data_IF_685041313899
#
_entry.id   IF_685041313899
#
_cell.length_a   1.000
_cell.length_b   1.000
_cell.length_c   1.000
_cell.angle_alpha   90.00
_cell.angle_beta   90.00
_cell.angle_gamma   90.00
#
_symmetry.space_group_name_H-M   'P 1'
#
loop_
_entity.id
_entity.type
_entity.pdbx_description
1 polymer ?
#
# COMPACT_ATOMS: atom_id res chain seq x y z
N UNK A 1 0.04 -3.29 37.83
CA UNK A 1 -0.53 -2.71 36.73
C UNK A 1 0.03 -3.28 35.25
N UNK A 2 -0.87 -4.20 34.79
CA UNK A 2 -0.04 -4.41 33.34
C UNK A 2 -0.19 -3.45 32.39
N UNK A 3 0.70 -2.65 32.21
CA UNK A 3 0.72 -2.04 30.75
C UNK A 3 0.10 -2.51 29.84
N UNK A 4 -0.75 -1.78 29.33
CA UNK A 4 -1.56 -2.16 27.87
C UNK A 4 -0.59 -1.63 27.15
N UNK A 5 0.32 -2.83 26.59
CA UNK A 5 1.24 -2.37 25.13
C UNK A 5 0.47 -2.49 24.39
N UNK A 6 -0.02 -1.04 23.77
CA UNK A 6 -0.72 -0.97 22.39
C UNK A 6 0.24 -1.89 21.34
N UNK A 7 -0.41 -2.84 20.75
CA UNK A 7 0.21 -3.72 20.14
C UNK A 7 -0.99 -3.39 18.80
N UNK A 8 -0.13 -3.83 17.47
CA UNK A 8 -0.51 -3.27 16.02
C UNK A 8 -0.38 -4.67 15.65
N UNK A 9 -1.56 -5.59 15.28
CA UNK A 9 -2.06 -6.60 14.56
C UNK A 9 -1.49 -6.26 12.65
N UNK A 10 -0.45 -6.69 12.54
CA UNK A 10 -0.02 -6.26 10.92
C UNK A 10 0.28 -8.04 10.10
N UNK A 11 -0.65 -7.53 8.80
CA UNK A 11 -0.66 -8.24 7.41
C UNK A 11 1.35 -8.17 7.33
N UNK A 12 1.75 -8.97 7.05
CA UNK A 12 3.57 -9.20 6.11
C UNK A 12 3.16 -9.31 4.97
N UNK A 13 4.04 -8.63 4.30
CA UNK A 13 4.26 -8.41 2.63
C UNK A 13 5.59 -8.67 2.29
N UNK A 14 5.73 -8.92 1.43
CA UNK A 14 7.30 -8.89 0.38
C UNK A 14 7.63 -8.13 -0.35
N UNK A 15 8.13 -7.05 -0.69
CA UNK A 15 8.05 -6.20 -2.03
C UNK A 15 10.04 -6.21 -2.26
N UNK A 16 10.52 -6.87 -3.55
CA UNK A 16 11.99 -7.38 -3.80
C UNK A 16 12.54 -7.88 -2.82
N UNK A 17 13.21 -7.85 -1.53
CA UNK A 17 13.88 -8.43 -0.70
C UNK A 17 13.51 -7.69 0.74
N UNK A 18 12.70 -6.66 0.63
CA UNK A 18 12.30 -6.23 1.97
C UNK A 18 11.28 -6.68 2.72
N UNK A 19 11.05 -6.56 4.00
CA UNK A 19 9.54 -7.18 4.64
C UNK A 19 8.94 -5.68 4.83
N UNK A 20 8.09 -5.70 4.43
CA UNK A 20 6.81 -4.76 4.71
C UNK A 20 5.23 -4.87 5.90
N UNK A 21 4.92 -4.60 6.53
CA UNK A 21 4.16 -4.33 7.66
C UNK A 21 2.84 -3.53 6.69
N UNK A 22 1.85 -4.23 6.78
CA UNK A 22 0.42 -2.98 6.63
C UNK A 22 -0.28 -3.68 8.02
N UNK A 23 -1.87 -2.07 8.19
CA UNK A 23 -2.54 -2.74 9.69
C UNK A 23 -3.21 -3.69 9.15
N UNK A 24 -3.41 -4.61 9.43
CA UNK A 24 -4.23 -6.04 9.44
C UNK A 24 -5.39 -4.96 9.85
N UNK A 25 -6.17 -4.28 10.48
CA UNK A 25 -7.80 -4.27 10.76
C UNK A 25 -7.54 -3.15 9.18
N UNK A 26 -7.01 -3.04 8.70
CA UNK A 26 -7.49 -1.99 7.34
C UNK A 26 -7.16 -3.14 6.05
N UNK A 27 -6.76 -4.18 6.28
CA UNK A 27 -7.42 -5.45 5.19
C UNK A 27 -8.12 -5.73 4.74
N UNK A 28 -8.90 -5.92 4.02
CA UNK A 28 -10.49 -6.51 3.20
C UNK A 28 -10.69 -7.75 3.01
N UNK A 29 -9.50 -8.08 2.22
CA UNK A 29 -9.27 -9.18 1.17
C UNK A 29 -8.02 -9.12 0.67
N UNK A 30 -7.02 -10.40 0.32
CA UNK A 30 -6.14 -10.82 -0.34
C UNK A 30 -6.69 -11.63 -1.32
N UNK A 31 -6.30 -11.08 -3.00
CA UNK A 31 -7.05 -11.38 -4.27
C UNK A 31 -5.04 -11.99 -4.96
N UNK A 32 -5.59 -13.16 -5.23
CA UNK A 32 -5.02 -13.71 -6.42
C UNK A 32 -4.86 -12.74 -7.58
N UNK A 33 -4.00 -12.80 -8.67
CA UNK A 33 -3.55 -11.16 -9.66
C UNK A 33 -4.85 -11.98 -10.48
N UNK A 34 -5.58 -10.30 -10.78
CA UNK A 34 -6.94 -10.69 -11.41
C UNK A 34 -6.40 -10.02 -13.10
N UNK A 35 -7.35 -9.74 -13.84
CA UNK A 35 -6.99 -8.98 -14.77
C UNK A 35 -6.76 -6.96 -14.22
N UNK A 36 -5.72 -6.16 -14.69
CA UNK A 36 -5.93 -5.07 -14.96
C UNK A 36 -5.96 -4.44 -15.87
N UNK A 37 -6.74 -3.56 -15.86
CA UNK A 37 -7.85 -2.18 -16.35
C UNK A 37 -6.42 -1.25 -16.60
N UNK A 38 -5.39 -1.22 -17.45
CA UNK A 38 -4.54 0.06 -17.39
C UNK A 38 -4.89 1.30 -18.14
N UNK A 39 -4.80 2.45 -16.59
CA UNK A 39 -5.45 3.56 -17.15
C UNK A 39 -4.08 4.41 -18.02
N UNK A 40 -4.87 4.70 -19.05
CA UNK A 40 -4.31 5.86 -19.93
C UNK A 40 -3.82 7.03 -19.04
N UNK A 41 -2.81 7.66 -19.09
CA UNK A 41 -1.95 9.26 -18.08
C UNK A 41 -2.00 8.97 -16.87
N UNK A 42 -2.32 7.99 -16.46
CA UNK A 42 -2.09 7.65 -14.74
C UNK A 42 -0.49 7.83 -14.64
N UNK A 43 -0.44 8.21 -13.26
CA UNK A 43 0.40 8.52 -12.28
C UNK A 43 1.08 6.62 -12.25
N UNK A 44 2.80 6.95 -12.70
CA UNK A 44 3.21 5.48 -12.21
C UNK A 44 3.03 4.63 -11.32
N UNK A 45 2.49 5.65 -10.11
CA UNK A 45 1.90 4.85 -8.71
C UNK A 45 0.71 4.01 -8.88
N UNK A 46 -0.44 4.92 -9.63
CA UNK A 46 -1.60 4.09 -9.57
C UNK A 46 -1.51 3.30 -10.99
N UNK A 47 -1.25 1.91 -11.44
CA UNK A 47 -0.92 1.72 -12.40
C UNK A 47 -2.17 0.99 -13.33
N UNK A 48 -3.62 1.18 -12.80
CA UNK A 48 -4.92 0.54 -13.40
C UNK A 48 -5.86 0.11 -12.21
N UNK A 49 -6.86 -0.16 -12.92
CA UNK A 49 -8.14 -0.57 -11.90
C UNK A 49 -8.17 -2.14 -11.94
N UNK A 50 -8.82 -2.65 -10.95
CA UNK A 50 -9.23 -3.90 -10.67
C UNK A 50 -10.52 -4.15 -10.56
N UNK A 51 -11.28 -4.97 -10.59
CA UNK A 51 -12.60 -5.33 -10.33
C UNK A 51 -12.95 -6.47 -9.21
N UNK A 52 -13.26 -6.06 -8.47
CA UNK A 52 -13.47 -6.47 -6.53
C UNK A 52 -14.91 -6.46 -6.76
N UNK A 53 -15.61 -7.68 -6.92
CA UNK A 53 -17.28 -7.95 -6.78
C UNK A 53 -17.90 -7.02 -7.20
N UNK A 54 -17.57 -6.18 -8.31
CA UNK A 54 -18.59 -5.81 -8.91
C UNK A 54 -18.05 -4.13 -9.11
N UNK A 55 -17.23 -3.91 -7.86
CA UNK A 55 -17.09 -2.28 -7.92
C UNK A 55 -15.43 -2.08 -8.58
N UNK A 56 -15.52 -0.85 -8.95
CA UNK A 56 -13.83 -0.59 -9.41
C UNK A 56 -13.10 -0.14 -8.16
N UNK A 57 -12.17 -0.64 -8.57
CA UNK A 57 -10.73 -0.61 -7.17
C UNK A 57 -9.17 -0.07 -8.06
N UNK A 58 -8.94 1.17 -7.45
CA UNK A 58 -7.60 1.34 -7.98
C UNK A 58 -6.58 0.53 -7.21
N UNK A 59 -5.74 0.09 -8.30
CA UNK A 59 -4.34 -0.31 -7.98
C UNK A 59 -3.28 0.00 -8.21
N UNK A 60 -2.43 -0.01 -6.92
CA UNK A 60 -1.79 1.02 -6.59
C UNK A 60 -0.83 0.04 -6.22
N UNK A 61 1.02 0.39 -7.16
CA UNK A 61 2.31 -0.42 -6.96
C UNK A 61 3.22 0.28 -6.13
N UNK A 62 3.26 0.18 -4.84
CA UNK A 62 4.21 0.56 -3.52
C UNK A 62 5.46 0.82 -4.05
N UNK A 63 6.10 -0.44 -4.83
CA UNK A 63 7.65 -0.22 -5.65
C UNK A 63 8.00 1.07 -6.11
N UNK A 64 6.76 1.84 -6.48
CA UNK A 64 7.72 3.16 -7.55
C UNK A 64 7.45 3.89 -6.73
N UNK A 65 6.99 3.96 -5.07
CA UNK A 65 7.09 4.83 -3.84
C UNK A 65 8.37 4.47 -3.43
N UNK A 66 8.82 3.36 -2.98
CA UNK A 66 9.93 3.19 -2.35
C UNK A 66 11.40 3.05 -3.87
N UNK A 67 10.91 3.38 -4.83
CA UNK A 67 12.07 3.60 -5.65
C UNK A 67 12.74 2.09 -6.43
N UNK A 68 11.72 1.16 -6.03
CA UNK A 68 11.87 -0.21 -6.48
C UNK A 68 11.65 -0.72 -7.67
N UNK A 69 12.40 -1.70 -8.21
CA UNK A 69 11.70 -2.33 -9.81
C UNK A 69 10.64 -2.88 -9.71
N UNK A 70 9.99 -2.64 -11.01
CA UNK A 70 9.04 -3.84 -11.39
C UNK A 70 8.83 -4.92 -11.91
N UNK A 71 9.26 -5.91 -11.56
CA UNK A 71 9.03 -7.28 -12.10
C UNK A 71 7.50 -7.63 -13.13
N UNK A 72 7.83 -8.46 -13.88
CA UNK A 72 6.29 -8.65 -14.16
C UNK A 72 5.90 -10.03 -12.94
N UNK A 73 4.92 -10.04 -12.66
CA UNK A 73 4.00 -10.73 -11.88
C UNK A 73 4.26 -12.10 -12.09
N UNK A 74 4.06 -12.88 -10.67
CA UNK A 74 4.16 -14.62 -11.24
C UNK A 74 3.31 -15.18 -9.82
N UNK A 75 3.66 -16.68 -10.14
CA UNK A 75 2.46 -17.42 -8.83
C UNK A 75 1.68 -16.69 -7.29
N UNK A 76 3.51 -16.25 -6.98
CA UNK A 76 3.06 -15.49 -5.42
C UNK A 76 2.69 -14.23 -5.44
N UNK A 77 2.63 -13.47 -6.64
CA UNK A 77 1.79 -12.61 -6.49
C UNK A 77 0.93 -12.24 -5.94
N UNK A 78 0.41 -11.32 -5.45
CA UNK A 78 -1.10 -10.94 -4.86
C UNK A 78 -1.33 -8.97 -4.80
N UNK A 79 -3.02 -9.22 -4.90
CA UNK A 79 -3.39 -8.17 -4.59
C UNK A 79 -3.74 -8.03 -3.01
N UNK A 80 -3.01 -7.22 -2.72
CA UNK A 80 -3.71 -6.53 -1.06
C UNK A 80 -4.96 -5.68 -1.09
N UNK A 81 -5.99 -6.09 -0.65
CA UNK A 81 -7.12 -4.46 -0.91
C UNK A 81 -7.54 -4.30 0.06
N UNK A 82 -7.38 -2.81 0.58
CA UNK A 82 -7.57 -2.20 1.86
C UNK A 82 -8.36 -1.19 1.98
N UNK A 83 -8.61 -0.57 2.74
CA UNK A 83 -9.19 0.84 3.11
C UNK A 83 -8.04 2.00 3.55
N UNK A 84 -7.78 3.15 2.66
CA UNK A 84 -6.74 3.87 3.04
C UNK A 84 -7.67 5.41 3.16
N UNK A 85 -7.21 6.28 4.19
CA UNK A 85 -8.24 7.39 4.36
C UNK A 85 -7.15 8.18 3.27
N UNK A 86 -8.41 9.14 2.15
CA UNK A 86 -7.76 9.87 1.70
C UNK A 86 -8.84 11.17 1.01
N UNK A 87 -7.96 12.56 1.82
CA UNK A 87 -8.67 13.48 1.72
C UNK A 87 -9.84 13.27 3.05
N UNK A 88 -9.60 12.56 3.94
CA UNK A 88 -10.50 12.20 5.03
C UNK A 88 -11.78 11.28 4.56
N UNK A 89 -11.71 10.75 3.87
CA UNK A 89 -12.92 9.94 3.50
C UNK A 89 -12.03 8.54 2.82
N UNK A 90 -12.73 7.47 4.01
CA UNK A 90 -12.52 6.21 3.68
C UNK A 90 -12.61 5.03 2.39
N UNK A 91 -11.30 5.14 1.66
CA UNK A 91 -11.06 4.60 0.03
C UNK A 91 -10.91 3.26 0.19
N UNK A 92 -11.26 2.55 -1.28
CA UNK A 92 -10.61 1.07 -1.00
C UNK A 92 -10.02 0.91 -2.08
N UNK A 93 -8.51 0.63 -2.22
CA UNK A 93 -7.72 0.87 -2.85
C UNK A 93 -6.88 -0.75 -3.35
N UNK A 94 -6.42 -1.23 -3.97
CA UNK A 94 -5.54 -2.70 -3.67
C UNK A 94 -4.10 -2.10 -3.98
N UNK A 95 -3.25 -2.71 -3.58
CA UNK A 95 -1.85 -3.23 -3.45
C UNK A 95 -0.63 -3.60 -4.09
N UNK A 96 0.43 -3.76 -4.84
CA UNK A 96 0.67 -5.25 -5.45
C UNK A 96 1.65 -5.74 -4.33
N UNK A 97 1.80 -6.76 -3.79
CA UNK A 97 2.86 -7.42 -3.34
C UNK A 97 3.48 -8.60 -3.75
N UNK A 98 4.13 -8.70 -3.63
CA UNK A 98 4.92 -9.98 -4.75
C UNK A 98 4.82 -11.17 -3.64
N UNK A 99 4.32 -11.05 -2.64
CA UNK A 99 4.37 -12.35 -1.77
C UNK A 99 3.57 -12.16 0.04
N UNK A 100 2.37 -12.40 -0.20
CA UNK A 100 1.59 -12.77 1.39
C UNK A 100 2.23 -13.27 2.33
N UNK A 101 2.97 -13.14 3.59
CA UNK A 101 3.53 -14.08 4.38
C UNK A 101 2.79 -14.00 5.43
N UNK A 102 2.52 -13.80 6.44
CA UNK A 102 1.71 -14.14 7.83
C UNK A 102 1.38 -12.91 8.11
N UNK A 103 0.16 -12.93 9.37
CA UNK A 103 -0.22 -12.04 9.99
C UNK A 103 0.99 -11.95 11.47
N UNK A 104 0.95 -10.73 12.27
CA UNK A 104 2.12 -10.54 13.03
C UNK A 104 1.67 -9.53 14.26
N UNK A 105 1.91 -9.74 15.73
CA UNK A 105 1.80 -8.78 16.19
C UNK A 105 3.27 -7.96 16.05
N UNK A 106 2.52 -6.70 16.27
CA UNK A 106 4.18 -5.18 16.19
C UNK A 106 3.76 -4.78 17.51
N UNK A 107 4.61 -4.49 18.55
CA UNK A 107 4.48 -3.94 20.10
C UNK A 107 4.83 -2.71 19.41
N UNK A 108 4.11 -1.62 19.83
CA UNK A 108 4.06 0.16 19.03
C UNK A 108 5.75 0.69 20.02
N UNK A 109 5.75 0.30 21.19
CA UNK A 109 6.95 0.69 21.80
C UNK A 109 8.34 0.42 20.62
N UNK A 110 8.32 -0.96 20.13
CA UNK A 110 9.02 -1.20 19.26
C UNK A 110 9.74 -0.74 17.97
N UNK A 111 8.11 0.06 17.60
CA UNK A 111 8.17 1.10 16.47
C UNK A 111 9.50 1.87 16.54
N UNK A 112 10.48 2.51 15.62
CA UNK A 112 11.55 3.12 15.72
C UNK A 112 11.28 3.75 14.66
N UNK A 113 11.58 5.49 14.61
CA UNK A 113 11.29 6.40 13.58
C UNK A 113 12.17 5.74 12.29
N UNK A 114 12.06 6.26 11.14
CA UNK A 114 12.96 5.65 9.94
C UNK A 114 14.09 6.71 10.06
N UNK A 115 15.54 5.96 9.66
CA UNK A 115 16.41 6.68 9.46
C UNK A 115 16.64 7.84 8.56
N UNK A 116 16.81 9.13 8.56
CA UNK A 116 17.20 9.59 7.53
C UNK A 116 17.94 9.48 6.68
N UNK A 117 18.87 9.11 7.00
CA UNK A 117 20.34 9.20 5.74
C UNK A 117 20.26 7.24 5.80
N UNK A 118 20.71 7.00 4.48
CA UNK A 118 21.52 5.48 3.77
C UNK A 118 20.30 5.12 3.49
N UNK A 119 19.13 5.12 3.28
CA UNK A 119 17.85 4.57 2.97
C UNK A 119 17.59 4.50 1.41
N UNK A 120 17.31 3.27 0.86
CA UNK A 120 17.25 3.46 -0.44
C UNK A 120 15.64 4.59 -1.06
N UNK A 121 14.66 4.27 0.44
CA UNK A 121 13.23 5.00 0.13
C UNK A 121 13.20 6.41 1.17
N UNK A 122 12.27 6.74 0.46
CA UNK A 122 12.16 8.43 0.91
C UNK A 122 11.29 8.11 2.29
N UNK A 123 11.96 8.55 3.53
CA UNK A 123 11.35 8.50 4.60
C UNK A 123 10.29 9.16 5.09
N UNK A 124 9.99 10.05 4.57
CA UNK A 124 8.20 10.26 4.37
C UNK A 124 6.98 9.31 3.99
N UNK A 125 7.75 8.67 3.36
CA UNK A 125 6.74 7.51 3.00
C UNK A 125 7.00 5.82 3.83
N UNK A 126 7.26 6.31 4.99
CA UNK A 126 7.46 5.17 6.39
C UNK A 126 6.91 5.62 7.20
N UNK A 127 5.83 5.05 7.94
CA UNK A 127 5.63 5.28 8.95
C UNK A 127 5.75 5.28 9.96
N UNK A 128 7.11 3.70 10.32
CA UNK A 128 8.16 3.51 10.93
C UNK A 128 9.07 2.29 10.62
N UNK A 129 9.75 2.09 11.57
CA UNK A 129 10.27 0.55 11.28
C UNK A 129 10.32 -0.30 12.62
N UNK A 130 9.52 -1.59 12.47
CA UNK A 130 9.64 -2.48 13.56
C UNK A 130 10.61 -3.27 13.49
N UNK A 131 10.72 -4.48 14.09
CA UNK A 131 11.95 -5.48 14.42
C UNK A 131 11.08 -6.76 14.15
N UNK A 132 11.43 -7.57 13.89
CA UNK A 132 11.20 -9.11 13.77
C UNK A 132 12.05 -10.46 13.32
N UNK A 133 12.51 -11.33 14.37
CA UNK A 133 13.09 -12.30 13.85
C UNK A 133 15.27 -11.80 13.73
N UNK A 134 14.96 -10.97 14.35
CA UNK A 134 16.44 -10.18 13.91
C UNK A 134 16.43 -8.94 12.59
N UNK A 135 15.52 -8.93 11.99
CA UNK A 135 15.73 -8.21 10.86
C UNK A 135 14.70 -7.06 11.02
N UNK A 136 14.47 -6.33 9.86
CA UNK A 136 13.52 -5.45 9.91
C UNK A 136 12.08 -5.23 9.08
N UNK A 137 10.83 -4.66 9.68
CA UNK A 137 9.64 -4.68 9.10
C UNK A 137 9.73 -3.60 8.74
N UNK A 138 9.42 -3.01 7.43
CA UNK A 138 9.09 -1.05 7.57
C UNK A 138 7.23 -1.41 7.11
N UNK A 139 6.55 -0.46 7.72
CA UNK A 139 5.51 -0.14 8.21
C UNK A 139 5.70 1.11 6.70
N UNK A 140 4.36 1.13 5.57
CA UNK A 140 4.10 2.28 5.22
C UNK A 140 3.55 3.65 6.00
N UNK A 141 3.47 4.59 4.83
CA UNK A 141 2.68 5.48 5.86
C UNK A 141 1.47 5.37 4.50
N UNK A 142 0.51 4.71 4.53
CA UNK A 142 -0.35 4.90 3.73
C UNK A 142 -1.45 6.03 3.20
N UNK A 143 -1.78 6.69 4.09
CA UNK A 143 -2.04 8.11 4.12
C UNK A 143 -1.38 8.88 3.20
N UNK A 144 0.16 8.80 3.43
CA UNK A 144 1.03 9.83 3.04
C UNK A 144 1.18 9.13 1.72
N UNK A 145 1.34 8.39 1.33
CA UNK A 145 1.50 7.53 0.16
C UNK A 145 0.46 8.11 -1.06
N UNK A 146 -0.61 7.57 -0.45
CA UNK A 146 -2.09 7.98 -1.56
C UNK A 146 -2.42 9.64 -1.28
N UNK A 147 -2.07 10.17 -0.58
CA UNK A 147 -2.16 11.88 -0.64
C UNK A 147 -1.19 12.17 -1.74
N UNK A 148 0.27 11.49 -2.19
CA UNK A 148 0.51 11.98 -3.09
C UNK A 148 0.07 12.41 -4.13
N UNK A 149 0.66 13.13 -5.59
CA UNK A 149 0.04 13.79 -6.58
C UNK A 149 -0.08 12.45 -7.47
N UNK A 150 0.88 11.89 -7.22
CA UNK A 150 0.85 10.07 -7.56
C UNK A 150 -0.23 9.56 -7.52
N UNK A 151 -0.50 9.41 -6.50
CA UNK A 151 -2.11 8.53 -5.56
C UNK A 151 -3.18 9.43 -6.47
N UNK A 152 -3.14 10.30 -6.25
CA UNK A 152 -4.34 11.20 -6.92
C UNK A 152 -4.63 10.97 -8.08
N UNK A 153 -5.86 10.20 -8.51
CA UNK A 153 -6.60 10.05 -9.77
C UNK A 153 -6.95 11.76 -9.93
N UNK A 154 -6.19 11.90 -11.60
CA UNK A 154 -7.58 12.71 -12.31
C UNK A 154 -8.77 12.06 -13.03
N UNK A 155 -8.97 10.73 -12.60
CA UNK A 155 -10.37 10.56 -12.90
C UNK A 155 -11.86 11.62 -13.25
N UNK A 156 -11.86 12.08 -11.72
CA UNK A 156 -12.95 12.97 -11.93
C UNK A 156 -13.17 14.17 -12.97
N UNK A 157 -12.69 14.10 -13.42
CA UNK A 157 -12.53 15.48 -14.44
C UNK A 157 -13.17 15.32 -15.86
N UNK A 158 -13.57 14.18 -16.09
CA UNK A 158 -13.99 13.69 -17.77
C UNK A 158 -15.49 13.95 -17.80
N UNK A 159 -16.28 14.33 -16.67
CA UNK A 159 -17.87 14.17 -16.85
C UNK A 159 -18.75 15.19 -16.98
N UNK A 160 -17.99 16.35 -16.90
CA UNK A 160 -18.32 17.48 -17.23
C UNK A 160 -18.41 18.07 -18.55
N UNK A 161 -17.85 17.72 -19.73
CA UNK A 161 -17.71 18.52 -21.05
C UNK A 161 -18.51 17.41 -21.82
N UNK A 162 -19.67 17.46 -21.37
CA UNK A 162 -20.29 16.72 -22.64
C UNK A 162 -22.26 16.88 -22.87
N UNK A 163 -22.46 18.01 -21.25
CA UNK A 163 -24.08 18.63 -21.90
C UNK A 163 -23.94 19.70 -22.01
N UNK A 164 -23.15 20.45 -23.03
CA UNK A 164 -22.92 21.67 -24.21
C UNK A 164 -23.29 21.44 -25.81
N UNK A 165 -24.05 20.83 -26.23
CA UNK A 165 -24.62 20.56 -27.45
C UNK A 165 -25.99 20.37 -28.03
#
# INVERSE_FOLDING_TARGET
>A
MSENQDVMTALTIRLEDELFAVEASRVREILDLVPITEVPSAPSFVGGLINVRGRVVPLADLRVMFGMERPEPDEDTRIVVMEVDIDGEPTIAGILADKVHDVTDIEAASIEEAPKVGMRWRPEFVKGIGKRNGGFIIIPDMEKIFETPAGRSQAGAASEERAAS
#
